data_IF_549664663834
#
_entry.id   IF_549664663834
#
_cell.length_a   1.000
_cell.length_b   1.000
_cell.length_c   1.000
_cell.angle_alpha   90.00
_cell.angle_beta   90.00
_cell.angle_gamma   90.00
#
_symmetry.space_group_name_H-M   'P 1'
#
loop_
_entity.id
_entity.type
_entity.pdbx_description
1 polymer ?
#
# COMPACT_ATOMS: atom_id res chain seq x y z
N UNK A 1 -27.49 17.20 -5.44
CA UNK A 1 -26.30 17.52 -5.55
C UNK A 1 -25.94 18.25 -7.25
N UNK A 2 -25.29 19.49 -7.45
CA UNK A 2 -24.69 19.35 -8.68
C UNK A 2 -23.38 19.50 -8.75
N UNK A 3 -22.64 19.30 -9.44
CA UNK A 3 -21.69 19.07 -9.93
C UNK A 3 -20.71 20.51 -10.55
N UNK A 4 -19.77 21.56 -9.44
CA UNK A 4 -19.44 22.33 -9.43
C UNK A 4 -18.65 22.42 -11.12
N UNK A 5 -17.59 21.36 -10.57
CA UNK A 5 -16.22 21.17 -11.31
C UNK A 5 -15.90 20.26 -11.12
N UNK A 6 -15.04 19.36 -12.39
CA UNK A 6 -14.31 18.36 -12.47
C UNK A 6 -13.12 18.73 -12.85
N UNK A 7 -11.86 18.05 -12.01
CA UNK A 7 -10.51 18.25 -12.59
C UNK A 7 -9.98 17.08 -12.28
N UNK A 8 -9.14 16.49 -13.08
CA UNK A 8 -8.26 14.94 -13.04
C UNK A 8 -6.92 15.44 -12.87
N UNK A 9 -6.35 14.68 -11.40
CA UNK A 9 -5.15 14.81 -10.71
C UNK A 9 -4.72 13.24 -10.46
N UNK A 10 -4.73 11.73 -11.09
CA UNK A 10 -4.37 10.59 -10.46
C UNK A 10 -3.60 10.52 -9.67
N UNK A 11 -4.49 9.83 -8.82
CA UNK A 11 -3.22 9.31 -7.64
C UNK A 11 -3.75 7.97 -7.03
N UNK A 12 -3.95 6.90 -7.85
CA UNK A 12 -4.60 5.71 -7.54
C UNK A 12 -5.96 6.42 -6.50
N UNK A 13 -6.14 5.20 -5.57
CA UNK A 13 -7.00 5.78 -4.03
C UNK A 13 -6.65 6.83 -3.71
N UNK A 14 -8.05 7.92 -3.38
CA UNK A 14 -7.07 9.23 -2.79
C UNK A 14 -8.53 9.27 -1.57
N UNK A 15 -8.68 9.23 -0.71
CA UNK A 15 -9.41 10.06 0.56
C UNK A 15 -9.41 11.51 0.31
N UNK A 16 -10.49 12.41 0.88
CA UNK A 16 -10.45 13.73 0.65
C UNK A 16 -11.15 14.43 2.03
N UNK A 17 -10.04 15.40 2.34
CA UNK A 17 -10.91 16.32 3.58
C UNK A 17 -10.58 17.59 3.33
N UNK A 18 -11.66 18.47 3.65
CA UNK A 18 -11.34 20.13 4.01
C UNK A 18 -11.98 20.46 5.28
N UNK A 19 -10.92 21.69 5.01
CA UNK A 19 -10.84 22.28 6.45
C UNK A 19 -10.87 23.65 5.42
N UNK A 20 -11.70 24.38 5.98
CA UNK A 20 -11.71 26.27 5.66
C UNK A 20 -11.94 26.09 4.15
N UNK A 21 -11.08 26.73 3.70
CA UNK A 21 -10.62 27.07 1.94
C UNK A 21 -9.42 26.19 1.60
N UNK A 22 -8.98 25.37 2.57
CA UNK A 22 -8.05 23.95 1.96
C UNK A 22 -9.11 22.65 1.47
N UNK A 23 -8.18 22.00 0.89
CA UNK A 23 -8.88 20.77 0.49
C UNK A 23 -7.68 19.75 0.23
N UNK A 24 -7.67 18.59 0.81
CA UNK A 24 -6.48 18.12 1.15
C UNK A 24 -7.17 16.49 0.29
N UNK A 25 -6.15 16.11 -0.59
CA UNK A 25 -6.39 14.64 -1.21
C UNK A 25 -5.23 13.83 -1.37
N UNK A 26 -5.46 12.62 -0.35
CA UNK A 26 -5.00 11.80 -0.19
C UNK A 26 -4.48 10.65 -1.65
N UNK A 27 -2.75 10.66 -2.16
CA UNK A 27 -2.12 10.18 -2.93
C UNK A 27 -1.27 9.03 -2.54
N UNK A 28 -1.35 7.70 -2.93
CA UNK A 28 -0.68 6.12 -2.34
C UNK A 28 0.03 5.79 -3.97
N UNK A 29 -0.93 5.77 -4.51
CA UNK A 29 -0.64 4.94 -5.75
C UNK A 29 1.60 5.42 -6.64
N UNK A 30 1.50 4.30 -7.16
CA UNK A 30 2.64 4.29 -8.19
C UNK A 30 2.75 5.21 -9.66
N UNK A 31 1.59 5.22 -9.64
CA UNK A 31 1.41 6.46 -11.05
C UNK A 31 1.52 7.93 -11.03
N UNK A 32 1.27 8.47 -9.14
CA UNK A 32 0.63 9.91 -9.43
C UNK A 32 1.53 10.58 -9.80
N UNK A 33 1.29 11.52 -10.24
CA UNK A 33 2.74 12.77 -10.69
C UNK A 33 1.96 14.12 -10.26
N UNK A 34 3.21 14.77 -9.59
CA UNK A 34 3.46 15.95 -8.93
C UNK A 34 2.30 17.28 -9.76
N UNK A 35 2.83 17.38 -11.05
CA UNK A 35 2.41 18.09 -11.86
C UNK A 35 0.64 17.83 -12.21
N UNK A 36 0.09 16.78 -11.90
CA UNK A 36 -1.37 15.92 -11.94
C UNK A 36 -1.39 15.91 -13.78
N UNK A 37 -0.41 16.00 -14.12
CA UNK A 37 -0.19 15.49 -16.12
C UNK A 37 -0.61 13.92 -16.26
N UNK A 38 -1.54 13.82 -16.74
CA UNK A 38 -1.99 12.53 -17.58
C UNK A 38 -0.75 10.79 -17.95
N UNK A 39 -0.95 10.01 -18.25
CA UNK A 39 0.20 9.17 -18.66
C UNK A 39 0.59 8.54 -17.39
N UNK A 40 0.64 9.14 -16.02
CA UNK A 40 1.75 8.36 -15.18
C UNK A 40 2.90 8.26 -14.62
N UNK A 41 3.28 8.02 -13.86
CA UNK A 41 4.97 7.50 -13.95
C UNK A 41 5.11 6.86 -13.91
N UNK A 42 5.96 5.74 -14.99
CA UNK A 42 6.11 4.33 -14.98
C UNK A 42 7.47 3.93 -14.76
N UNK A 43 9.02 5.22 -14.16
CA UNK A 43 9.87 4.39 -13.94
C UNK A 43 10.11 3.82 -12.29
N UNK A 44 10.73 2.80 -12.08
CA UNK A 44 10.88 2.53 -10.89
C UNK A 44 11.32 3.47 -9.46
N UNK A 45 11.77 4.40 -10.05
CA UNK A 45 12.62 5.75 -9.25
C UNK A 45 11.92 6.63 -9.99
N UNK A 46 11.20 7.87 -9.40
CA UNK A 46 10.70 8.93 -10.08
C UNK A 46 10.76 10.31 -9.19
N UNK A 47 11.42 11.26 -9.08
CA UNK A 47 11.58 12.12 -8.35
C UNK A 47 9.80 13.04 -8.98
N UNK A 48 9.61 13.00 -10.07
CA UNK A 48 8.06 13.59 -10.93
C UNK A 48 6.48 12.40 -9.97
N UNK A 49 6.92 11.43 -8.87
CA UNK A 49 6.10 10.91 -8.60
C UNK A 49 5.16 11.24 -7.54
N UNK A 50 4.03 11.36 -7.20
CA UNK A 50 3.28 12.40 -6.02
C UNK A 50 2.97 10.75 -5.23
N UNK A 51 3.38 10.91 -3.81
CA UNK A 51 2.91 9.71 -3.06
C UNK A 51 2.53 10.54 -1.25
N UNK A 52 1.66 11.33 -1.03
CA UNK A 52 1.40 11.77 -0.12
C UNK A 52 0.14 12.41 -0.07
N UNK A 53 0.34 13.35 0.49
CA UNK A 53 -1.18 15.01 0.57
C UNK A 53 -0.56 15.81 -0.46
N UNK A 54 -1.94 16.34 -1.39
CA UNK A 54 -2.09 16.88 -2.11
C UNK A 54 -2.81 17.94 -1.40
N UNK A 55 -2.24 19.64 -1.59
CA UNK A 55 -3.00 20.64 -0.78
C UNK A 55 -4.00 21.74 -1.74
N UNK A 56 -5.27 21.87 -1.96
CA UNK A 56 -5.71 22.77 -2.68
C UNK A 56 -6.15 23.95 -2.13
N UNK A 57 -6.05 25.41 -2.70
CA UNK A 57 -6.65 26.45 -2.32
C UNK A 57 -8.67 26.43 -3.01
N UNK A 58 -9.14 26.34 -2.05
CA UNK A 58 -11.15 26.14 -2.66
C UNK A 58 -11.48 27.57 -2.38
N UNK A 59 -11.23 28.40 -1.92
CA UNK A 59 -11.84 30.16 -2.26
C UNK A 59 -12.61 30.30 -3.13
N UNK A 60 -12.45 30.01 -4.12
CA UNK A 60 -12.65 29.47 -5.34
C UNK A 60 -12.90 28.57 -5.88
N UNK A 61 -14.29 27.60 -5.54
CA UNK A 61 -14.53 26.45 -5.65
C UNK A 61 -14.81 25.74 -7.23
N UNK A 62 -15.05 26.97 -7.93
CA UNK A 62 -15.09 26.66 -9.51
C UNK A 62 -13.46 26.46 -9.98
N UNK A 63 -12.69 27.09 -9.50
CA UNK A 63 -11.45 26.90 -9.85
C UNK A 63 -10.36 26.84 -8.43
N UNK A 64 -10.39 25.74 -8.53
CA UNK A 64 -9.44 25.14 -7.59
C UNK A 64 -7.65 25.67 -7.83
N UNK A 65 -6.95 25.78 -6.50
CA UNK A 65 -5.60 25.99 -6.85
C UNK A 65 -4.81 25.26 -6.44
N UNK A 66 -3.92 24.56 -7.02
CA UNK A 66 -3.10 23.53 -6.31
C UNK A 66 -1.79 24.49 -5.66
N UNK A 67 -1.75 24.85 -4.48
CA UNK A 67 -0.96 25.40 -3.66
C UNK A 67 -0.03 24.41 -3.62
N UNK A 68 0.44 23.13 -2.83
CA UNK A 68 1.53 22.62 -1.82
C UNK A 68 1.14 20.73 -2.47
N UNK A 69 2.46 20.23 -2.30
CA UNK A 69 2.10 18.56 -1.91
C UNK A 69 3.08 18.17 -0.74
N UNK A 70 3.03 17.67 0.15
CA UNK A 70 3.58 16.84 1.28
C UNK A 70 4.12 15.62 0.67
N UNK A 71 5.17 15.35 0.40
CA UNK A 71 5.52 13.80 0.20
C UNK A 71 6.25 12.76 1.47
N UNK A 72 5.58 11.53 1.40
CA UNK A 72 4.95 10.64 2.31
C UNK A 72 5.94 9.16 2.05
N UNK A 73 6.67 8.44 2.61
CA UNK A 73 7.62 7.27 2.17
C UNK A 73 7.02 6.44 2.17
N UNK A 74 5.41 6.28 2.24
CA UNK A 74 4.38 5.23 2.03
C UNK A 74 3.43 5.54 1.19
N UNK A 75 3.21 6.87 1.41
CA UNK A 75 2.34 7.03 0.48
C UNK A 75 1.17 7.84 1.56
N UNK A 76 -0.31 7.98 0.86
CA UNK A 76 -1.37 8.35 1.92
C UNK A 76 -2.90 7.43 1.32
N UNK A 77 -3.05 6.44 1.76
CA UNK A 77 -4.43 5.78 1.61
C UNK A 77 -5.41 6.82 2.18
N UNK A 78 -5.61 6.74 3.43
CA UNK A 78 -6.31 7.50 3.84
C UNK A 78 -5.57 8.34 5.04
N UNK A 79 -6.32 9.34 5.58
CA UNK A 79 -5.34 10.74 6.23
C UNK A 79 -6.78 11.43 7.21
N UNK A 80 -6.14 11.69 8.45
CA UNK A 80 -7.16 12.38 9.76
C UNK A 80 -6.79 13.76 9.22
N UNK A 81 -7.54 15.21 9.67
CA UNK A 81 -7.27 16.51 9.81
C UNK A 81 -7.43 16.35 11.30
N UNK A 82 -6.83 17.21 12.00
CA UNK A 82 -6.57 17.56 13.47
C UNK A 82 -6.59 19.05 13.60
N UNK A 83 -7.57 19.56 14.41
CA UNK A 83 -6.96 20.88 15.28
C UNK A 83 -6.35 20.65 16.75
N UNK A 84 -5.53 21.76 16.66
CA UNK A 84 -4.81 21.51 18.27
C UNK A 84 -5.84 22.69 18.96
N UNK A 85 -6.30 22.62 20.00
CA UNK A 85 -7.38 23.72 20.77
C UNK A 85 -5.85 24.41 20.92
N UNK A 86 -5.06 24.67 21.06
CA UNK A 86 -3.75 25.54 21.42
C UNK A 86 -2.84 26.47 20.47
N UNK A 87 -3.32 25.72 19.08
CA UNK A 87 -2.60 26.34 17.93
C UNK A 87 -3.19 26.60 16.95
N UNK A 88 -4.02 27.72 16.52
CA UNK A 88 -4.92 28.29 15.72
C UNK A 88 -4.32 28.74 14.48
N UNK A 89 -3.05 28.70 14.13
CA UNK A 89 -2.33 29.32 13.14
C UNK A 89 -2.17 28.17 12.21
N UNK A 90 -2.55 26.67 12.69
CA UNK A 90 -2.33 25.36 11.91
C UNK A 90 -3.10 24.52 11.85
N UNK A 91 -3.32 23.95 10.67
CA UNK A 91 -4.11 22.43 10.52
C UNK A 91 -2.95 21.07 10.60
N UNK A 92 -3.10 20.08 11.57
CA UNK A 92 -2.14 18.89 11.24
C UNK A 92 -3.07 17.91 10.13
N UNK A 93 -2.24 17.08 9.63
CA UNK A 93 -2.68 16.05 8.61
C UNK A 93 -2.05 15.01 9.50
N UNK A 94 -2.71 13.48 10.17
CA UNK A 94 -2.01 12.16 10.14
C UNK A 94 -1.83 11.30 9.09
N UNK A 95 -0.61 10.83 8.48
CA UNK A 95 -0.97 9.81 7.70
C UNK A 95 -0.20 8.18 8.25
N UNK A 96 -0.97 7.45 7.87
CA UNK A 96 -0.40 6.56 8.26
C UNK A 96 0.52 5.61 6.90
N UNK A 97 0.18 6.36 6.11
CA UNK A 97 1.05 4.98 5.11
C UNK A 97 1.12 3.56 5.10
N UNK A 98 0.07 3.38 3.76
CA UNK A 98 -0.19 1.96 3.04
C UNK A 98 0.88 1.39 1.98
N UNK A 99 1.11 1.52 1.31
CA UNK A 99 1.69 1.60 -0.04
C UNK A 99 3.06 0.96 0.63
N UNK A 100 4.30 -0.23 -0.21
CA UNK A 100 5.46 0.00 -0.24
C UNK A 100 6.63 1.06 -0.04
N UNK A 101 7.37 0.89 1.02
CA UNK A 101 7.99 2.18 0.96
C UNK A 101 9.17 2.71 -0.54
N UNK A 102 8.83 3.74 -0.46
CA UNK A 102 9.85 4.33 -1.41
C UNK A 102 11.06 4.43 -1.30
N UNK A 103 12.26 3.73 -2.22
CA UNK A 103 13.35 4.17 -2.56
C UNK A 103 13.69 5.48 -1.49
N UNK A 104 15.28 5.29 -1.22
CA UNK A 104 16.01 6.34 -0.67
C UNK A 104 16.02 7.39 -2.02
N UNK A 105 16.60 6.84 -3.17
CA UNK A 105 17.05 7.81 -4.28
C UNK A 105 15.64 8.74 -4.49
N UNK A 106 14.39 7.98 -4.17
CA UNK A 106 13.13 8.80 -4.74
C UNK A 106 12.73 9.70 -3.75
N UNK A 107 12.87 9.62 -2.55
CA UNK A 107 12.47 10.51 -1.17
C UNK A 107 13.85 9.89 -0.03
N UNK A 108 14.97 10.85 0.09
CA UNK A 108 14.99 10.92 1.33
C UNK A 108 14.91 10.64 2.38
N UNK A 109 15.50 9.93 3.25
CA UNK A 109 15.01 9.19 4.73
C UNK A 109 14.06 8.61 4.51
N UNK A 110 13.85 7.71 3.38
CA UNK A 110 13.19 6.47 3.54
C UNK A 110 13.33 5.36 3.50
N UNK A 111 13.43 4.55 4.17
CA UNK A 111 13.77 3.25 4.49
C UNK A 111 12.97 2.31 5.23
N UNK A 112 13.40 0.74 4.49
CA UNK A 112 12.17 -0.40 4.55
C UNK A 112 12.48 -1.08 4.96
N UNK A 113 13.73 -0.96 5.81
CA UNK A 113 14.49 -1.78 6.74
C UNK A 113 13.58 -1.54 8.21
N UNK A 114 14.05 -3.19 8.86
CA UNK A 114 12.95 -2.93 10.45
C UNK A 114 13.03 -2.07 11.00
N UNK A 115 12.11 -1.73 12.01
CA UNK A 115 13.05 -0.08 12.98
C UNK A 115 14.43 -0.65 13.98
N UNK A 116 14.38 -2.17 14.38
CA UNK A 116 15.73 -2.60 15.06
C UNK A 116 17.10 -2.80 13.85
N UNK A 117 16.62 -2.61 12.65
CA UNK A 117 18.38 -2.68 12.02
C UNK A 117 17.85 -0.61 11.35
N UNK A 118 17.18 -0.03 11.18
CA UNK A 118 17.30 1.31 11.26
C UNK A 118 16.36 2.32 11.47
N UNK A 119 16.96 3.32 12.19
CA UNK A 119 16.12 3.90 13.60
C UNK A 119 15.38 4.86 12.36
N UNK A 120 15.51 5.23 11.01
CA UNK A 120 14.46 6.05 10.04
C UNK A 120 13.60 5.03 9.38
N UNK A 121 13.36 3.76 9.63
CA UNK A 121 12.67 3.27 9.15
C UNK A 121 11.56 3.93 8.97
N UNK A 122 10.54 3.58 7.95
CA UNK A 122 9.22 3.78 7.21
C UNK A 122 8.16 3.26 7.75
N UNK A 123 8.49 2.07 8.30
CA UNK A 123 7.84 1.21 9.02
C UNK A 123 7.30 1.33 10.37
N UNK A 124 5.69 1.52 10.75
CA UNK A 124 5.38 1.34 11.64
C UNK A 124 5.19 2.91 12.29
N UNK A 125 5.23 3.91 11.97
CA UNK A 125 5.33 4.66 12.22
C UNK A 125 4.46 6.14 11.49
N UNK A 126 3.60 7.33 12.38
CA UNK A 126 2.72 7.93 11.60
C UNK A 126 3.27 9.33 10.69
N UNK A 127 3.53 9.81 10.15
CA UNK A 127 3.95 11.29 9.56
C UNK A 127 2.63 12.19 9.38
N UNK A 128 3.37 13.30 10.88
CA UNK A 128 2.48 14.28 10.80
C UNK A 128 2.63 15.68 10.50
N UNK A 129 1.85 15.77 9.68
CA UNK A 129 2.36 17.23 8.62
C UNK A 129 1.48 17.96 9.60
N UNK A 130 2.16 19.12 9.05
CA UNK A 130 1.53 20.74 9.88
C UNK A 130 1.13 21.83 8.22
N UNK A 131 0.26 21.99 8.54
CA UNK A 131 -0.22 22.88 7.53
C UNK A 131 -0.39 24.52 7.97
N UNK A 132 0.86 25.21 7.87
CA UNK A 132 0.20 27.14 8.03
C UNK A 132 -0.54 27.38 7.27
N UNK A 133 -2.21 27.77 7.67
CA UNK A 133 -3.30 28.01 7.66
C UNK A 133 -3.23 29.10 6.31
N UNK A 134 -2.44 30.59 7.16
CA UNK A 134 -1.86 31.37 6.23
C UNK A 134 -1.08 31.68 5.03
N UNK A 135 0.06 30.22 5.21
CA UNK A 135 1.01 30.22 4.42
C UNK A 135 0.86 28.65 4.07
N UNK A 136 -0.71 28.00 3.23
CA UNK A 136 -0.05 26.58 3.14
C UNK A 136 0.60 25.95 2.15
N UNK A 137 1.44 26.65 1.44
CA UNK A 137 2.43 26.08 0.85
C UNK A 137 3.46 25.62 1.41
N UNK A 138 3.67 26.46 2.55
CA UNK A 138 4.75 25.97 3.79
C UNK A 138 4.35 24.26 4.60
N UNK A 139 3.43 24.22 4.00
CA UNK A 139 3.32 22.85 4.68
C UNK A 139 4.43 21.74 4.79
N UNK A 140 4.59 20.85 6.02
CA UNK A 140 5.45 19.89 5.97
C UNK A 140 5.50 19.29 7.31
N UNK A 141 6.45 17.80 6.91
CA UNK A 141 6.14 16.63 8.02
C UNK A 141 7.45 17.65 9.03
N UNK A 142 6.15 17.11 10.45
CA UNK A 142 6.94 18.07 11.51
C UNK A 142 7.27 17.04 12.89
N UNK A 143 6.54 16.05 12.80
CA UNK A 143 6.91 14.40 13.08
C UNK A 143 6.96 13.46 12.34
N UNK A 144 7.41 12.33 13.09
CA UNK A 144 7.15 11.23 12.75
C UNK A 144 7.27 10.12 13.60
N UNK A 145 6.21 10.29 14.35
CA UNK A 145 5.85 9.23 16.13
C UNK A 145 6.03 8.28 15.37
N UNK A 146 6.53 6.86 15.89
CA UNK A 146 5.99 5.28 15.51
C UNK A 146 5.27 4.89 16.69
N UNK A 147 4.72 4.35 15.78
CA UNK A 147 3.64 3.46 16.78
C UNK A 147 4.07 1.93 16.97
N UNK A 148 3.97 1.60 18.22
CA UNK A 148 4.35 0.29 18.85
C UNK A 148 5.50 0.17 18.75
N UNK A 149 6.65 0.89 19.18
CA UNK A 149 8.06 1.20 19.50
C UNK A 149 8.59 -0.30 20.32
N UNK A 150 7.32 -0.73 21.61
CA UNK A 150 7.81 -1.50 22.90
C UNK A 150 7.31 -2.48 22.53
N UNK A 151 6.27 -3.02 21.41
CA UNK A 151 6.00 -3.95 20.93
C UNK A 151 6.89 -5.10 20.25
N UNK A 152 7.22 -6.47 21.19
CA UNK A 152 7.98 -7.66 20.95
C UNK A 152 7.02 -7.99 19.97
N UNK A 153 7.60 -7.95 18.29
CA UNK A 153 6.53 -9.36 17.22
C UNK A 153 6.36 -10.48 18.15
N UNK A 154 5.24 -11.34 18.39
CA UNK A 154 4.94 -12.42 18.88
C UNK A 154 5.67 -13.44 17.78
N UNK A 155 5.95 -14.64 18.25
CA UNK A 155 7.16 -15.64 18.04
C UNK A 155 6.35 -16.46 16.46
N UNK A 156 5.40 -16.34 16.08
CA UNK A 156 4.97 -16.28 14.92
C UNK A 156 3.47 -15.42 14.64
N UNK A 157 3.09 -15.11 14.03
CA UNK A 157 1.70 -14.60 13.09
C UNK A 157 0.89 -15.89 13.25
N UNK A 158 0.77 -15.92 14.94
CA UNK A 158 -0.23 -17.38 15.21
C UNK A 158 -1.63 -17.46 14.47
N UNK A 159 -0.92 -18.27 13.31
CA UNK A 159 -2.65 -18.82 12.98
C UNK A 159 -3.09 -19.60 14.76
N UNK A 160 -5.07 -19.33 14.16
CA UNK A 160 -5.45 -19.68 15.23
C UNK A 160 -5.79 -21.04 15.66
N UNK A 161 -5.98 -21.46 16.87
CA UNK A 161 -5.89 -22.99 16.34
C UNK A 161 -7.12 -24.19 15.62
N UNK A 162 -7.83 -23.28 15.15
CA UNK A 162 -8.78 -23.81 14.30
C UNK A 162 -8.62 -23.32 12.87
N UNK A 163 -7.40 -23.01 12.48
CA UNK A 163 -6.88 -21.95 11.21
C UNK A 163 -5.67 -23.45 10.66
N UNK A 164 -4.88 -23.33 12.12
CA UNK A 164 -4.11 -24.92 11.66
C UNK A 164 -4.41 -26.43 11.66
N UNK A 165 -5.38 -26.17 12.46
CA UNK A 165 -6.52 -27.47 12.60
C UNK A 165 -6.89 -27.57 11.16
N UNK A 166 -7.61 -26.70 10.11
CA UNK A 166 -7.88 -26.45 9.01
C UNK A 166 -7.39 -27.06 7.82
N UNK A 167 -5.69 -26.34 7.88
CA UNK A 167 -4.55 -26.67 6.93
C UNK A 167 -3.89 -28.07 7.24
N UNK A 168 -4.07 -28.26 8.72
CA UNK A 168 -3.83 -30.08 8.57
C UNK A 168 -4.72 -31.24 7.81
N UNK A 169 -5.68 -30.93 8.72
CA UNK A 169 -7.04 -31.32 7.94
C UNK A 169 -7.21 -31.24 5.83
N UNK A 170 -7.05 -30.22 5.94
CA UNK A 170 -6.56 -29.92 4.38
C UNK A 170 -5.63 -31.07 3.77
N UNK A 171 -4.58 -30.70 4.22
CA UNK A 171 -2.99 -31.44 4.20
C UNK A 171 -3.42 -32.96 4.20
N UNK A 172 -4.02 -33.38 4.83
CA UNK A 172 -4.21 -35.02 5.02
C UNK A 172 -5.60 -35.09 4.09
N UNK A 173 -5.91 -34.46 3.78
CA UNK A 173 -6.99 -34.90 2.70
C UNK A 173 -6.49 -34.36 0.85
N UNK A 174 -5.15 -34.35 1.46
CA UNK A 174 -4.50 -34.05 0.08
C UNK A 174 -4.48 -32.79 -1.20
N UNK A 175 -5.27 -31.76 -0.39
CA UNK A 175 -5.58 -30.82 -1.01
C UNK A 175 -4.30 -29.71 -1.50
N UNK A 176 -4.31 -29.00 -2.61
CA UNK A 176 -2.94 -28.00 -2.78
C UNK A 176 -3.07 -26.81 -1.47
N UNK A 177 -1.83 -26.98 -1.14
CA UNK A 177 -1.82 -26.21 0.13
C UNK A 177 -0.28 -25.04 -0.68
N UNK A 178 -0.70 -23.80 -1.17
CA UNK A 178 0.32 -22.92 -1.39
C UNK A 178 1.28 -22.18 -0.09
N UNK A 179 2.42 -22.03 -0.09
CA UNK A 179 3.19 -20.74 1.02
C UNK A 179 3.14 -19.76 0.12
N UNK A 180 2.82 -18.95 0.99
CA UNK A 180 3.16 -17.09 0.48
C UNK A 180 3.84 -16.42 1.85
N UNK A 181 5.38 -15.90 1.76
CA UNK A 181 6.15 -16.09 2.67
C UNK A 181 5.66 -16.71 3.93
N UNK A 182 5.31 -16.67 5.17
CA UNK A 182 4.86 -17.72 6.64
C UNK A 182 3.69 -18.00 6.38
N UNK A 183 3.15 -17.76 5.55
CA UNK A 183 1.69 -18.03 5.56
C UNK A 183 0.87 -19.41 4.49
N UNK A 184 0.07 -20.08 4.99
CA UNK A 184 -0.19 -21.37 4.24
C UNK A 184 -1.73 -21.02 3.89
N UNK A 185 -1.72 -21.34 2.75
CA UNK A 185 -3.30 -21.06 2.04
C UNK A 185 -4.10 -22.56 1.57
N UNK A 186 -4.77 -22.74 1.90
CA UNK A 186 -5.61 -23.74 0.98
C UNK A 186 -6.21 -23.63 0.13
N UNK A 187 -5.68 -24.02 -0.99
CA UNK A 187 -6.67 -23.59 -2.13
C UNK A 187 -7.26 -24.58 -2.85
N UNK A 188 -8.56 -23.67 -3.37
CA UNK A 188 -9.85 -23.81 -3.71
C UNK A 188 -9.97 -25.12 -5.05
N UNK A 189 -10.24 -25.77 -4.40
CA UNK A 189 -10.62 -27.29 -5.36
C UNK A 189 -10.51 -26.79 -7.03
N UNK A 190 -11.94 -25.46 -7.18
CA UNK A 190 -12.05 -25.27 -8.50
C UNK A 190 -10.49 -24.49 -9.36
N UNK A 191 -10.06 -24.03 -8.64
CA UNK A 191 -8.70 -23.29 -8.78
C UNK A 191 -7.48 -24.37 -9.20
N UNK A 192 -7.72 -24.89 -8.15
CA UNK A 192 -6.49 -26.61 -8.32
C UNK A 192 -6.51 -27.31 -9.44
N UNK A 193 -8.32 -27.71 -9.95
CA UNK A 193 -8.43 -28.42 -10.63
C UNK A 193 -8.33 -27.89 -12.03
N UNK A 194 -8.44 -26.56 -12.29
CA UNK A 194 -8.18 -25.62 -13.67
C UNK A 194 -7.09 -25.89 -13.97
N UNK A 195 -5.88 -25.37 -12.91
CA UNK A 195 -4.95 -25.40 -13.07
C UNK A 195 -4.27 -27.21 -14.14
N UNK A 196 -4.67 -28.22 -12.79
CA UNK A 196 -4.27 -29.45 -13.22
C UNK A 196 -4.93 -29.39 -15.29
N UNK A 197 -5.95 -28.86 -15.18
CA UNK A 197 -6.81 -29.39 -16.33
C UNK A 197 -5.71 -28.86 -17.55
N UNK A 198 -5.49 -27.51 -17.05
CA UNK A 198 -4.33 -26.52 -18.24
C UNK A 198 -3.21 -27.67 -18.25
N UNK A 199 -2.63 -28.01 -17.54
CA UNK A 199 -1.54 -29.20 -17.50
C UNK A 199 -1.47 -30.34 -18.50
N UNK A 200 -2.29 -31.18 -18.19
CA UNK A 200 -3.13 -32.42 -18.88
C UNK A 200 -3.19 -31.72 -20.25
N UNK A 201 -3.73 -30.77 -20.61
CA UNK A 201 -4.18 -30.25 -21.72
C UNK A 201 -2.86 -30.26 -22.78
N UNK A 202 -1.73 -29.15 -21.94
CA UNK A 202 -0.26 -29.30 -22.61
C UNK A 202 0.37 -30.23 -22.70
N UNK A 203 -0.04 -31.61 -22.49
CA UNK A 203 0.62 -32.61 -22.52
C UNK A 203 0.11 -33.87 -23.91
N UNK A 204 -0.98 -32.92 -23.95
CA UNK A 204 -1.85 -33.82 -25.10
C UNK A 204 -3.24 -34.60 -24.62
N UNK A 205 -3.00 -34.59 -23.15
CA UNK A 205 -4.21 -35.30 -22.31
C UNK A 205 -5.91 -35.51 -22.71
N UNK A 206 -6.58 -36.01 -21.89
CA UNK A 206 -7.81 -36.01 -21.85
C UNK A 206 -8.64 -35.64 -21.16
N UNK A 207 -7.97 -36.67 -19.95
CA UNK A 207 -8.14 -36.72 -19.13
C UNK A 207 -6.79 -36.39 -17.29
N UNK A 208 -7.19 -35.61 -16.49
CA UNK A 208 -5.93 -35.75 -15.64
C UNK A 208 -5.68 -36.91 -14.89
N UNK A 209 -4.27 -36.84 -14.51
CA UNK A 209 -3.98 -38.12 -13.62
C UNK A 209 -2.81 -37.56 -13.09
N UNK A 210 -2.74 -38.29 -12.26
CA UNK A 210 -1.52 -38.11 -10.80
C UNK A 210 -0.30 -37.42 -11.10
N UNK A 211 0.45 -37.59 -12.56
CA UNK A 211 1.46 -36.88 -13.12
C UNK A 211 1.16 -35.54 -12.85
N UNK A 212 -0.03 -35.27 -13.58
CA UNK A 212 -0.66 -33.38 -13.67
C UNK A 212 -0.97 -32.96 -12.07
N UNK A 213 -1.20 -33.77 -11.58
CA UNK A 213 -1.21 -33.44 -10.12
C UNK A 213 -0.18 -33.12 -9.42
N UNK A 214 1.12 -34.35 -9.70
CA UNK A 214 2.58 -33.82 -9.19
C UNK A 214 3.32 -32.61 -10.35
N UNK A 215 2.73 -32.66 -11.28
CA UNK A 215 3.74 -31.03 -11.83
C UNK A 215 2.76 -29.92 -11.44
N UNK A 216 1.50 -29.28 -11.08
CA UNK A 216 1.18 -28.64 -10.61
C UNK A 216 2.05 -28.48 -9.07
N UNK A 217 2.05 -29.28 -8.05
CA UNK A 217 1.85 -29.32 -6.85
C UNK A 217 3.79 -28.49 -6.69
N UNK A 218 4.91 -28.76 -8.00
CA UNK A 218 6.12 -28.97 -7.82
C UNK A 218 6.20 -27.03 -8.92
N UNK A 219 5.12 -26.73 -9.50
CA UNK A 219 4.87 -25.37 -10.29
C UNK A 219 4.78 -24.46 -9.11
N UNK A 220 3.37 -24.48 -8.42
CA UNK A 220 2.80 -24.01 -7.33
C UNK A 220 3.89 -22.82 -6.70
N UNK A 221 4.76 -23.33 -6.13
CA UNK A 221 5.44 -22.68 -5.48
C UNK A 221 6.05 -21.23 -6.63
N UNK A 222 7.02 -21.89 -7.54
CA UNK A 222 6.88 -20.90 -8.69
C UNK A 222 6.02 -19.52 -8.91
N UNK A 223 4.46 -20.19 -9.15
CA UNK A 223 3.62 -19.50 -9.16
C UNK A 223 3.24 -18.49 -8.33
N UNK A 224 3.24 -18.77 -7.34
CA UNK A 224 3.14 -17.64 -6.45
C UNK A 224 4.26 -16.95 -5.78
N UNK A 225 5.30 -16.98 -5.94
CA UNK A 225 6.35 -16.27 -6.04
C UNK A 225 6.59 -15.21 -7.48
N UNK A 226 6.14 -15.41 -8.64
CA UNK A 226 5.90 -14.74 -9.61
C UNK A 226 4.43 -13.86 -9.57
N UNK A 227 3.71 -14.16 -8.88
CA UNK A 227 2.51 -13.46 -8.69
C UNK A 227 2.74 -12.17 -7.40
N UNK A 228 3.75 -12.24 -6.50
CA UNK A 228 4.57 -11.76 -5.61
C UNK A 228 5.24 -10.82 -5.87
N UNK A 229 6.10 -10.69 -6.99
CA UNK A 229 7.04 -10.29 -7.32
C UNK A 229 8.06 -10.60 -7.03
N UNK A 230 8.88 -11.53 -6.22
CA UNK A 230 9.52 -11.77 -5.69
C UNK A 230 10.30 -11.55 -4.74
N UNK A 231 9.07 -10.60 -4.34
CA UNK A 231 9.60 -9.80 -2.84
C UNK A 231 9.35 -10.59 -1.82
N UNK A 232 11.16 -10.71 -1.19
CA UNK A 232 11.12 -11.48 -0.17
C UNK A 232 10.40 -10.82 0.99
N UNK A 233 9.75 -11.35 1.68
CA UNK A 233 8.79 -10.71 2.90
C UNK A 233 9.04 -11.71 3.78
N UNK A 234 10.84 -11.35 4.40
CA UNK A 234 11.41 -11.59 5.09
C UNK A 234 10.41 -10.96 6.33
#
# INVERSE_FOLDING_TARGET
>A
PETVITFVCPASQSDVSVYGDLLFISGEGMTGRLDCAGGGVQEAVSHHRLRGIRIFDITDIRNPEYVANVQTCRGSHTHTVLEDPNDDENVYIYVSGSAPVRPAEELEGCSSLMPEEDPNSALFRIEVIQVPLANPENAAIVSSPRIFDDLVAPESHGLAPDDLKAIEDARAAGKFIAQIGSQSIVLPDGFANMQIDSIMRARGGTTPNAADSASFREYLPRMFEAMTGGSELA
#
